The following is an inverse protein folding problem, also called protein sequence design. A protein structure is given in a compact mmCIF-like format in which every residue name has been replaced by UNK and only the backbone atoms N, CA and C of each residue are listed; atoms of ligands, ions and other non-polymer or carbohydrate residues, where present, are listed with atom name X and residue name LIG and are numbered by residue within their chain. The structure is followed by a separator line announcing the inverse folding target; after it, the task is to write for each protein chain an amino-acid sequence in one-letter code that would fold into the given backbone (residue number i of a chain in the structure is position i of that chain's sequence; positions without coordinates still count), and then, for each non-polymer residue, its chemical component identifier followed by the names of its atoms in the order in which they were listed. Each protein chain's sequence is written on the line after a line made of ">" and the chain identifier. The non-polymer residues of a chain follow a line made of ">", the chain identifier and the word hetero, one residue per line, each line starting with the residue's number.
data_IF_038707837162
#
_entry.id   IF_038707837162
#
_cell.length_a   1.000
_cell.length_b   1.000
_cell.length_c   1.000
_cell.angle_alpha   90.00
_cell.angle_beta   90.00
_cell.angle_gamma   90.00
#
_symmetry.space_group_name_H-M   'P 1'
#
loop_
_entity.id
_entity.type
_entity.pdbx_description
1 polymer ?
#
# COMPACT_ATOMS: atom_id res chain seq x y z
N UNK A 1 2.44 4.37 23.34
CA UNK A 1 3.03 3.26 22.32
C UNK A 1 3.78 4.61 21.86
N UNK A 2 5.14 4.12 21.24
CA UNK A 2 5.89 5.06 20.52
C UNK A 2 6.13 4.38 18.91
N UNK A 3 5.86 5.25 17.66
CA UNK A 3 5.95 4.71 17.05
C UNK A 3 7.15 4.76 16.15
N UNK A 4 7.48 3.75 15.64
CA UNK A 4 8.56 3.38 14.88
C UNK A 4 8.94 3.15 13.67
N UNK A 5 9.44 3.92 12.44
CA UNK A 5 9.28 3.55 11.07
C UNK A 5 10.15 2.70 10.91
N UNK A 6 9.62 1.97 9.48
CA UNK A 6 10.08 0.53 9.33
C UNK A 6 10.01 0.43 8.12
N UNK A 7 11.28 0.04 7.44
CA UNK A 7 11.54 -0.03 5.72
C UNK A 7 11.51 -1.39 5.67
N UNK A 8 10.17 -1.86 4.29
CA UNK A 8 10.52 -2.94 3.92
C UNK A 8 10.95 -3.32 2.02
N UNK A 9 11.61 -3.92 1.84
CA UNK A 9 12.57 -4.20 0.83
C UNK A 9 12.27 -5.45 -0.25
N UNK A 10 12.58 -5.61 -1.49
CA UNK A 10 12.42 -7.00 -1.46
C UNK A 10 14.01 -7.32 -1.55
N UNK A 11 14.16 -9.00 -1.43
CA UNK A 11 15.64 -9.72 -1.32
C UNK A 11 16.11 -9.14 -2.11
N UNK A 12 15.72 -9.43 -3.36
CA UNK A 12 16.49 -9.49 -4.43
C UNK A 12 17.10 -8.31 -5.10
N UNK A 13 16.78 -7.02 -4.45
CA UNK A 13 17.02 -5.57 -4.70
C UNK A 13 16.16 -5.02 -5.95
N UNK A 14 15.12 -5.76 -6.47
CA UNK A 14 14.82 -4.90 -7.41
C UNK A 14 13.30 -3.85 -6.68
N UNK A 15 13.10 -3.23 -7.53
CA UNK A 15 11.53 -2.55 -6.69
C UNK A 15 10.27 -3.13 -6.88
N UNK A 16 9.57 -2.94 -5.96
CA UNK A 16 8.17 -3.34 -6.00
C UNK A 16 7.29 -2.40 -6.63
N UNK A 17 6.54 -3.40 -7.15
CA UNK A 17 5.39 -3.13 -7.75
C UNK A 17 4.07 -3.77 -7.00
N UNK A 18 3.40 -2.27 -6.53
CA UNK A 18 1.99 -2.09 -6.24
C UNK A 18 0.55 -2.29 -6.91
N UNK A 19 0.25 -2.88 -6.67
CA UNK A 19 -1.51 -2.88 -7.41
C UNK A 19 -2.31 -1.49 -7.11
N UNK A 20 -2.36 -1.11 -8.20
CA UNK A 20 -3.03 0.62 -8.06
C UNK A 20 -4.60 0.71 -8.73
N UNK A 21 -5.24 1.83 -8.04
CA UNK A 21 -5.90 2.27 -9.31
C UNK A 21 -5.56 4.12 -9.50
N UNK A 22 -5.95 3.67 -10.97
CA UNK A 22 -6.23 5.45 -11.63
C UNK A 22 -7.07 5.77 -11.98
N UNK A 23 -7.39 7.40 -11.81
CA UNK A 23 -8.72 7.86 -12.50
C UNK A 23 -8.48 9.27 -12.37
N UNK A 24 -9.43 9.99 -13.48
CA UNK A 24 -8.97 11.45 -13.70
C UNK A 24 -10.76 11.97 -13.12
N UNK A 25 -10.27 13.55 -12.79
CA UNK A 25 -11.20 14.06 -12.58
C UNK A 25 -11.49 15.84 -12.25
N UNK A 26 -12.62 16.35 -12.37
CA UNK A 26 -12.13 18.16 -12.97
C UNK A 26 -12.20 18.67 -11.13
N UNK A 27 -12.03 19.46 -10.83
CA UNK A 27 -11.80 20.18 -9.78
C UNK A 27 -12.66 21.42 -9.75
N UNK A 28 -12.99 21.76 -8.78
CA UNK A 28 -13.84 23.18 -8.60
C UNK A 28 -13.38 24.36 -9.48
N UNK A 29 -12.45 24.61 -10.07
CA UNK A 29 -12.02 25.24 -10.89
C UNK A 29 -11.60 24.80 -12.35
N UNK A 30 -12.58 23.55 -12.68
CA UNK A 30 -12.37 22.92 -13.92
C UNK A 30 -11.57 22.42 -14.65
N UNK A 31 -10.22 22.55 -13.48
CA UNK A 31 -9.15 21.97 -14.01
C UNK A 31 -9.13 20.40 -14.31
N UNK A 32 -8.34 19.36 -15.36
CA UNK A 32 -8.33 18.02 -14.89
C UNK A 32 -6.65 17.84 -13.55
N UNK A 33 -7.69 16.89 -12.55
CA UNK A 33 -6.54 16.62 -11.86
C UNK A 33 -6.49 14.74 -11.83
N UNK A 34 -5.44 14.00 -11.99
CA UNK A 34 -5.18 12.87 -11.80
C UNK A 34 -4.82 12.58 -10.43
N UNK A 35 -5.81 10.89 -9.88
CA UNK A 35 -5.73 10.51 -8.46
C UNK A 35 -5.24 9.33 -8.81
N UNK A 36 -4.26 8.41 -7.94
CA UNK A 36 -4.31 7.54 -7.52
C UNK A 36 -4.72 6.47 -6.14
N UNK A 37 -4.29 5.47 -6.08
CA UNK A 37 -4.84 4.76 -4.61
C UNK A 37 -3.97 3.28 -4.45
N UNK A 38 -3.64 2.69 -3.78
CA UNK A 38 -3.27 1.10 -3.63
C UNK A 38 -3.85 0.73 -3.37
N UNK A 39 -4.10 -0.53 -3.93
CA UNK A 39 -5.19 -1.55 -2.98
C UNK A 39 -4.07 -2.26 -1.79
N UNK A 40 -5.38 -2.31 -0.84
CA UNK A 40 -5.04 -3.27 0.64
C UNK A 40 -6.00 -4.58 0.69
N UNK A 41 -5.36 -5.17 1.07
CA UNK A 41 -6.17 -6.38 1.45
C UNK A 41 -5.69 -6.86 3.43
N UNK A 42 -6.75 -7.25 3.69
CA UNK A 42 -6.78 -7.63 5.21
C UNK A 42 -5.50 -8.56 5.39
N UNK A 43 -4.34 -7.82 6.67
CA UNK A 43 -2.93 -9.04 6.83
C UNK A 43 -2.77 -9.34 8.26
N UNK A 44 -4.15 -10.00 9.04
CA UNK A 44 -4.19 -10.59 10.43
C UNK A 44 -3.20 -11.58 10.30
N UNK A 45 -3.56 -12.37 8.74
CA UNK A 45 -2.82 -13.85 8.79
C UNK A 45 -1.05 -14.09 7.62
N UNK A 46 -1.12 -12.44 7.42
CA UNK A 46 0.39 -12.58 7.16
C UNK A 46 1.64 -12.69 7.98
N UNK A 47 2.63 -13.52 7.89
CA UNK A 47 3.68 -13.90 8.32
C UNK A 47 4.56 -12.40 8.83
N UNK A 48 4.44 -11.25 8.37
CA UNK A 48 5.30 -10.35 8.62
C UNK A 48 4.40 -8.74 8.97
N UNK A 49 3.04 -8.77 7.83
CA UNK A 49 2.64 -7.80 8.34
C UNK A 49 1.31 -7.75 9.39
N UNK A 50 0.69 -8.73 9.52
CA UNK A 50 0.62 -9.17 11.08
C UNK A 50 0.95 -8.37 12.24
N UNK A 51 2.22 -8.28 12.41
CA UNK A 51 2.87 -7.53 13.34
C UNK A 51 2.87 -5.95 13.22
N UNK A 52 2.78 -5.72 12.31
CA UNK A 52 2.68 -3.96 12.33
C UNK A 52 1.22 -3.04 12.53
N UNK A 53 1.14 -2.53 12.04
CA UNK A 53 -0.04 -0.69 12.71
C UNK A 53 -0.23 -0.90 14.33
N UNK A 54 -1.26 -0.27 14.66
CA UNK A 54 -1.63 -0.16 15.81
C UNK A 54 -2.28 -1.42 16.65
N UNK A 55 -2.22 -1.79 17.36
CA UNK A 55 -3.32 -2.94 18.13
C UNK A 55 -4.89 -2.62 18.36
N UNK A 56 -5.59 -3.88 17.89
CA UNK A 56 -7.05 -3.62 17.99
C UNK A 56 -7.31 -3.21 16.81
N UNK A 57 -6.96 -2.45 16.11
CA UNK A 57 -7.40 -2.16 14.86
C UNK A 57 -6.74 -3.71 13.64
N UNK A 58 -7.98 -3.25 12.56
CA UNK A 58 -7.59 -4.46 11.87
C UNK A 58 -6.57 -4.13 10.68
N UNK A 59 -5.75 -4.95 10.82
CA UNK A 59 -4.66 -5.02 9.93
C UNK A 59 -4.80 -5.09 8.56
N UNK A 60 -3.97 -4.32 7.49
CA UNK A 60 -3.67 -3.82 6.30
C UNK A 60 -2.75 -3.38 5.46
N UNK A 61 -2.83 -4.65 4.42
CA UNK A 61 -1.25 -4.50 3.60
C UNK A 61 -1.13 -4.18 2.65
N UNK A 62 -0.64 -3.59 1.45
CA UNK A 62 -0.57 -3.30 0.09
C UNK A 62 -0.29 -4.73 -0.79
N UNK A 63 -1.28 -4.59 -1.72
CA UNK A 63 -1.14 -5.71 -2.78
C UNK A 63 0.46 -5.60 -3.50
N UNK A 64 1.32 -6.43 -3.57
CA UNK A 64 2.30 -6.42 -4.07
C UNK A 64 2.63 -7.06 -5.11
N UNK A 65 2.48 -6.85 -6.36
CA UNK A 65 2.58 -7.18 -7.69
C UNK A 65 3.78 -8.54 -8.06
N UNK A 66 3.70 -9.79 -8.27
CA UNK A 66 5.04 -10.22 -8.51
C UNK A 66 5.68 -9.85 -9.98
N UNK A 67 6.88 -10.18 -10.23
CA UNK A 67 7.48 -9.96 -11.91
C UNK A 67 6.86 -10.33 -12.89
N UNK A 68 5.94 -9.38 -13.99
CA UNK A 68 5.77 -9.58 -14.96
C UNK A 68 4.16 -9.86 -14.76
N UNK A 69 3.52 -9.37 -13.69
CA UNK A 69 2.08 -9.19 -13.82
C UNK A 69 1.02 -8.10 -14.22
#
# INVERSE_FOLDING_TARGET
>A
MKSVATRFTRADGAPLGIAGLWDQWHDASGQRQESYTMLTIKADKDPLFREYHQPGKEKRMVVTLPEGA
#
